data_IF_688324226864
#
_entry.id   IF_688324226864
#
_cell.length_a   1.000
_cell.length_b   1.000
_cell.length_c   1.000
_cell.angle_alpha   90.00
_cell.angle_beta   90.00
_cell.angle_gamma   90.00
#
_symmetry.space_group_name_H-M   'P 1'
#
loop_
_entity.id
_entity.type
_entity.pdbx_description
1 polymer ?
#
# COMPACT_ATOMS: atom_id res chain seq x y z
N UNK A 1 2.06 2.76 -20.80
CA UNK A 1 1.67 4.16 -21.23
C UNK A 1 0.47 4.90 -19.98
N UNK A 2 -0.11 4.47 -19.54
CA UNK A 2 -1.13 4.59 -18.75
C UNK A 2 -0.93 5.70 -17.38
N UNK A 3 0.89 5.66 -16.75
CA UNK A 3 1.38 6.46 -15.29
C UNK A 3 1.37 7.83 -16.06
N UNK A 4 2.00 8.12 -16.84
CA UNK A 4 2.02 9.45 -17.81
C UNK A 4 0.92 10.43 -17.81
N UNK A 5 -0.17 9.57 -18.18
CA UNK A 5 -1.03 10.87 -18.71
C UNK A 5 -1.34 10.95 -16.95
N UNK A 6 -1.60 10.23 -16.13
CA UNK A 6 -2.02 10.21 -14.36
C UNK A 6 -1.24 11.29 -13.28
N UNK A 7 0.27 11.67 -14.04
CA UNK A 7 1.10 12.48 -13.70
C UNK A 7 0.66 13.94 -13.76
N UNK A 8 0.06 14.43 -15.32
CA UNK A 8 -0.29 15.60 -15.13
C UNK A 8 -1.67 15.80 -14.52
N UNK A 9 -1.93 14.74 -13.71
CA UNK A 9 -3.12 15.40 -12.93
C UNK A 9 -3.02 15.23 -11.44
N UNK A 10 -1.74 15.00 -11.34
CA UNK A 10 -0.84 14.90 -9.41
C UNK A 10 -1.50 13.29 -9.14
N UNK A 11 -2.19 12.70 -9.75
CA UNK A 11 -2.45 10.99 -9.19
C UNK A 11 -1.35 11.13 -8.94
N UNK A 12 -1.21 10.10 -7.45
CA UNK A 12 0.12 8.99 -7.15
C UNK A 12 1.04 10.24 -6.40
N UNK A 13 1.11 11.77 -6.17
CA UNK A 13 1.63 12.45 -5.70
C UNK A 13 1.34 12.31 -4.14
N UNK A 14 2.09 12.64 -3.35
CA UNK A 14 1.86 12.42 -1.84
C UNK A 14 1.39 14.15 -1.26
N UNK A 15 0.05 13.92 -0.76
CA UNK A 15 -0.13 15.14 -0.33
C UNK A 15 0.43 16.01 0.25
N UNK A 16 0.23 17.82 0.50
CA UNK A 16 1.18 18.62 1.02
C UNK A 16 1.85 18.02 2.43
N UNK A 17 0.23 17.71 3.03
CA UNK A 17 0.52 17.41 4.67
C UNK A 17 1.21 16.13 5.10
N UNK A 18 0.73 15.27 4.31
CA UNK A 18 1.90 14.08 4.39
C UNK A 18 2.95 14.19 4.08
N UNK A 19 3.48 14.81 2.93
CA UNK A 19 5.07 15.52 2.67
C UNK A 19 5.75 16.23 4.00
N UNK A 20 5.04 16.55 4.42
CA UNK A 20 5.76 17.27 5.50
C UNK A 20 6.05 17.21 6.95
N UNK A 21 5.06 15.79 7.17
CA UNK A 21 4.88 14.85 7.82
C UNK A 21 6.38 13.49 7.67
N UNK A 22 6.29 13.26 6.72
CA UNK A 22 7.40 12.08 6.30
C UNK A 22 9.12 13.01 6.30
N UNK A 23 8.88 14.08 5.98
CA UNK A 23 10.09 14.95 5.83
C UNK A 23 10.39 15.36 7.60
N UNK A 24 9.96 15.42 8.08
CA UNK A 24 10.12 15.88 9.74
C UNK A 24 10.46 14.45 10.26
N UNK A 25 9.84 13.29 10.04
CA UNK A 25 9.89 12.20 10.33
C UNK A 25 11.32 11.87 10.25
N UNK A 26 12.24 12.49 8.83
CA UNK A 26 13.41 11.86 8.55
C UNK A 26 13.61 10.91 7.50
N UNK A 27 13.00 11.73 6.24
CA UNK A 27 12.97 10.94 5.05
C UNK A 27 14.13 9.92 4.45
N UNK A 28 13.91 8.56 4.47
CA UNK A 28 15.21 7.88 3.44
C UNK A 28 15.20 7.90 2.32
N UNK A 29 13.08 7.20 1.67
CA UNK A 29 13.04 7.62 0.58
C UNK A 29 11.60 8.08 -0.09
N UNK A 30 11.53 8.35 -0.79
CA UNK A 30 9.95 9.03 -1.86
C UNK A 30 9.97 8.20 -3.02
N UNK A 31 9.43 7.87 -3.13
CA UNK A 31 8.86 7.81 -4.51
C UNK A 31 7.50 7.80 -5.18
N UNK A 32 7.12 8.88 -5.57
CA UNK A 32 5.79 9.70 -6.09
C UNK A 32 5.69 9.11 -7.37
N UNK A 33 3.98 8.73 -7.78
CA UNK A 33 3.73 8.53 -9.33
C UNK A 33 4.10 6.85 -9.34
N UNK A 34 4.20 6.16 -8.49
CA UNK A 34 4.44 4.73 -8.33
C UNK A 34 2.83 3.95 -8.48
N UNK A 35 3.29 3.23 -9.85
CA UNK A 35 2.40 1.68 -10.79
C UNK A 35 2.10 1.17 -8.96
N UNK A 36 0.98 1.20 -8.81
CA UNK A 36 0.31 -0.06 -7.74
C UNK A 36 -0.33 -0.83 -8.44
N UNK A 37 0.35 -2.57 -8.25
CA UNK A 37 -0.86 -2.92 -9.04
C UNK A 37 -1.33 -4.08 -7.96
N UNK A 38 -3.09 -4.33 -7.94
CA UNK A 38 -3.71 -4.56 -6.95
C UNK A 38 -4.19 -5.95 -7.33
N UNK A 39 -3.98 -6.98 -7.00
CA UNK A 39 -4.66 -8.33 -7.39
C UNK A 39 -5.42 -8.74 -6.37
N UNK A 40 -6.66 -9.48 -6.58
CA UNK A 40 -7.28 -10.08 -5.92
C UNK A 40 -8.49 -11.06 -6.13
N UNK A 41 -8.40 -11.99 -5.22
CA UNK A 41 -9.29 -14.01 -5.56
C UNK A 41 -9.58 -14.00 -4.39
N UNK A 42 -10.91 -14.37 -4.33
CA UNK A 42 -11.75 -14.93 -3.49
C UNK A 42 -12.81 -14.10 -3.06
N UNK A 43 -13.45 -14.00 -1.98
CA UNK A 43 -15.26 -13.37 -1.97
C UNK A 43 -14.81 -12.84 -0.77
N UNK A 44 -15.46 -11.30 -0.58
CA UNK A 44 -16.03 -10.84 0.47
C UNK A 44 -17.98 -10.46 0.39
N UNK A 45 -18.10 -9.92 1.49
CA UNK A 45 -19.54 -9.53 1.35
C UNK A 45 -19.91 -8.36 0.09
N UNK A 46 -20.59 -8.79 -1.00
CA UNK A 46 -20.81 -7.83 -2.23
C UNK A 46 -19.63 -8.00 -2.95
N UNK A 47 -18.82 -8.85 -3.46
CA UNK A 47 -18.17 -8.81 -4.20
C UNK A 47 -17.11 -10.44 -4.13
N UNK A 48 -17.55 -11.00 -5.30
CA UNK A 48 -16.69 -12.19 -5.71
C UNK A 48 -15.92 -12.51 -7.18
N UNK A 49 -14.57 -12.53 -6.73
CA UNK A 49 -13.77 -12.70 -7.83
C UNK A 49 -13.03 -14.03 -8.13
N UNK A 50 -12.52 -14.43 -9.18
CA UNK A 50 -12.33 -15.86 -9.39
C UNK A 50 -10.89 -15.14 -9.65
N UNK A 51 -10.44 -14.14 -10.07
CA UNK A 51 -9.41 -13.74 -10.06
C UNK A 51 -9.74 -11.83 -10.75
N UNK A 52 -8.90 -10.90 -10.31
CA UNK A 52 -9.39 -9.37 -10.48
C UNK A 52 -7.68 -8.85 -10.36
N UNK A 53 -7.43 -7.79 -11.36
CA UNK A 53 -6.09 -6.77 -11.56
C UNK A 53 -6.79 -5.70 -11.79
N UNK A 54 -6.06 -4.75 -10.96
CA UNK A 54 -5.91 -3.58 -11.04
C UNK A 54 -4.99 -2.72 -10.92
N UNK A 55 -5.01 -1.51 -11.32
CA UNK A 55 -3.73 -0.83 -11.85
C UNK A 55 -3.70 1.24 -11.20
N UNK A 56 -3.18 1.28 -10.36
CA UNK A 56 -3.15 2.13 -9.45
C UNK A 56 -2.20 3.14 -9.53
N UNK A 57 -2.30 4.58 -9.03
CA UNK A 57 -1.33 5.33 -8.81
C UNK A 57 -0.99 5.39 -7.44
N UNK A 58 0.04 5.48 -7.00
CA UNK A 58 0.48 5.59 -5.38
C UNK A 58 1.94 6.41 -5.08
N UNK A 59 1.83 6.78 -3.93
CA UNK A 59 2.98 6.89 -3.29
C UNK A 59 3.41 6.21 -2.55
N UNK A 60 4.90 5.64 -2.42
CA UNK A 60 5.75 5.17 -0.84
C UNK A 60 6.72 6.01 -0.69
N UNK A 61 7.06 6.03 0.56
CA UNK A 61 7.69 6.75 1.40
C UNK A 61 8.43 5.98 2.50
N UNK A 62 9.66 5.76 2.62
CA UNK A 62 10.48 5.44 3.73
C UNK A 62 10.75 6.36 4.64
N UNK A 63 10.51 6.33 6.23
CA UNK A 63 11.29 7.21 7.01
C UNK A 63 11.72 6.54 8.04
N UNK A 64 12.40 7.52 8.71
CA UNK A 64 13.36 6.63 10.25
C UNK A 64 12.11 6.11 11.24
N UNK A 65 11.17 6.46 10.96
CA UNK A 65 9.97 5.82 12.08
C UNK A 65 8.70 4.83 11.20
N UNK A 66 8.90 5.37 9.88
CA UNK A 66 7.74 4.14 9.92
C UNK A 66 7.65 4.00 8.11
N UNK A 67 6.65 2.74 7.46
CA UNK A 67 6.64 2.74 6.17
C UNK A 67 5.18 3.89 5.74
N UNK A 68 4.91 4.47 4.76
CA UNK A 68 4.10 5.18 4.17
C UNK A 68 3.98 4.51 2.68
N UNK A 69 2.99 3.71 2.45
CA UNK A 69 2.35 3.28 1.41
C UNK A 69 1.01 4.00 0.93
N UNK A 70 0.89 4.70 -0.32
CA UNK A 70 -0.64 5.15 -0.40
C UNK A 70 -1.22 4.79 -1.85
N UNK A 71 -2.15 4.74 -2.15
CA UNK A 71 -2.91 4.34 -3.17
C UNK A 71 -4.38 5.16 -3.52
N UNK A 72 -4.38 6.25 -4.77
CA UNK A 72 -5.03 7.35 -4.96
C UNK A 72 -6.10 6.40 -6.15
N UNK A 73 -7.19 6.15 -6.02
CA UNK A 73 -8.57 5.99 -6.44
C UNK A 73 -9.02 7.22 -7.34
N UNK A 74 -8.78 8.55 -6.68
CA UNK A 74 -9.51 9.65 -7.10
C UNK A 74 -8.58 10.71 -6.85
N UNK A 75 -8.22 12.04 -8.23
CA UNK A 75 -7.23 13.04 -7.96
C UNK A 75 -7.24 13.63 -6.77
N UNK A 76 -6.17 13.95 -5.91
CA UNK A 76 -6.11 14.69 -4.67
C UNK A 76 -6.54 13.90 -3.58
N UNK A 77 -6.76 12.43 -3.45
CA UNK A 77 -6.93 11.54 -2.56
C UNK A 77 -6.97 10.54 -2.70
N UNK A 78 -4.88 10.35 -2.04
CA UNK A 78 -4.18 9.57 -1.66
C UNK A 78 -4.76 8.74 -0.10
N UNK A 79 -4.71 7.31 -0.34
CA UNK A 79 -5.50 6.81 0.97
C UNK A 79 -4.68 5.94 1.76
N UNK A 80 -3.86 6.18 2.59
CA UNK A 80 -3.19 5.65 3.16
C UNK A 80 -3.68 4.44 3.89
N UNK A 81 -2.66 3.24 2.96
CA UNK A 81 -2.57 2.04 2.67
C UNK A 81 -1.78 1.25 3.05
N UNK A 82 -0.20 1.59 3.23
CA UNK A 82 0.43 1.05 4.43
C UNK A 82 0.76 2.21 5.34
N UNK A 83 0.40 2.12 6.32
CA UNK A 83 1.00 3.09 7.45
C UNK A 83 1.76 2.89 8.66
N UNK A 84 2.77 2.04 8.97
CA UNK A 84 3.31 1.14 9.69
C UNK A 84 4.40 1.52 10.09
N UNK A 85 4.51 1.15 11.48
CA UNK A 85 6.08 1.89 12.20
C UNK A 85 6.76 0.62 12.25
N UNK A 86 8.27 1.18 12.28
CA UNK A 86 9.31 -0.03 12.20
C UNK A 86 8.82 -0.75 13.68
N UNK A 87 8.85 -0.09 14.93
CA UNK A 87 8.65 -0.47 15.97
C UNK A 87 7.06 -1.18 16.61
N UNK A 88 6.01 -1.16 16.01
CA UNK A 88 4.83 -1.12 15.59
C UNK A 88 5.21 -3.35 15.80
N UNK A 89 3.94 -3.81 16.71
CA UNK A 89 3.96 -5.08 16.69
C UNK A 89 4.25 -5.62 15.72
N UNK A 90 4.90 -7.42 15.77
CA UNK A 90 4.95 -7.56 13.75
C UNK A 90 4.36 -8.67 14.19
N UNK A 91 2.81 -8.75 13.95
CA UNK A 91 1.76 -9.61 13.51
C UNK A 91 0.60 -8.90 13.29
N UNK A 92 -0.13 -9.84 12.48
CA UNK A 92 -1.29 -9.39 12.09
C UNK A 92 -1.48 -10.42 10.42
N UNK A 93 -2.73 -9.98 9.62
CA UNK A 93 -3.06 -10.95 8.32
C UNK A 93 -2.35 -9.75 7.36
N UNK A 94 -1.98 -8.94 7.70
CA UNK A 94 -0.82 -8.49 6.52
C UNK A 94 0.38 -8.38 6.28
N UNK A 95 1.25 -9.16 5.40
CA UNK A 95 2.44 -8.93 5.81
C UNK A 95 3.04 -7.62 4.36
N UNK A 96 4.17 -7.16 4.42
CA UNK A 96 4.86 -6.53 3.92
C UNK A 96 5.79 -7.00 3.55
N UNK A 97 6.52 -6.92 2.41
CA UNK A 97 7.87 -7.09 2.10
C UNK A 97 8.88 -6.35 0.87
N UNK A 98 9.83 -5.53 1.41
CA UNK A 98 10.37 -4.44 0.88
C UNK A 98 11.78 -5.13 0.00
N UNK A 99 11.88 -4.55 -1.41
CA UNK A 99 12.96 -5.66 -2.17
C UNK A 99 13.62 -4.29 -3.21
N UNK A 100 14.66 -4.41 -4.30
CA UNK A 100 15.05 -3.19 -5.22
C UNK A 100 13.81 -3.18 -5.65
N UNK A 101 12.90 -3.91 -5.95
CA UNK A 101 11.71 -3.71 -7.10
C UNK A 101 10.46 -2.93 -6.50
N UNK A 102 10.39 -3.01 -5.16
CA UNK A 102 9.12 -2.06 -4.59
C UNK A 102 9.01 -2.25 -2.76
N UNK A 103 7.83 -2.26 -2.97
CA UNK A 103 7.06 -2.95 -1.58
C UNK A 103 6.24 -3.72 -2.34
N UNK A 104 6.10 -5.20 -2.00
CA UNK A 104 5.01 -6.36 -1.89
C UNK A 104 4.43 -6.32 -0.52
N UNK A 105 2.91 -6.34 -0.48
CA UNK A 105 1.88 -6.06 0.45
C UNK A 105 0.80 -7.88 -0.16
N UNK A 106 1.04 -8.63 1.16
CA UNK A 106 0.76 -9.55 0.47
C UNK A 106 -0.66 -9.97 1.89
N UNK A 107 -1.77 -9.97 1.82
CA UNK A 107 -3.05 -10.19 2.88
C UNK A 107 -4.03 -11.06 2.55
N UNK A 108 -3.93 -12.29 3.83
CA UNK A 108 -4.88 -13.19 3.34
C UNK A 108 -6.12 -12.65 4.61
N UNK A 109 -7.09 -12.51 3.46
CA UNK A 109 -8.41 -11.93 4.21
C UNK A 109 -9.34 -12.40 4.94
N UNK A 110 -9.16 -13.48 5.11
CA UNK A 110 -9.83 -14.66 5.78
C UNK A 110 -9.32 -14.56 7.36
N UNK A 111 -8.10 -14.08 7.61
CA UNK A 111 -7.64 -13.39 8.53
C UNK A 111 -8.17 -12.19 9.30
N UNK A 112 -8.53 -11.45 8.29
CA UNK A 112 -9.61 -10.35 8.67
C UNK A 112 -10.18 -10.02 9.69
N UNK A 113 -11.49 -11.02 8.52
CA UNK A 113 -12.60 -11.51 8.87
C UNK A 113 -13.07 -12.80 8.24
N UNK A 114 -13.85 -13.78 9.41
CA UNK A 114 -14.10 -15.16 8.59
C UNK A 114 -15.30 -15.23 8.02
N UNK A 115 -15.57 -13.68 7.63
CA UNK A 115 -17.02 -13.94 6.28
C UNK A 115 -16.09 -14.17 5.20
N UNK A 116 -14.60 -13.60 5.01
CA UNK A 116 -13.73 -13.46 4.01
C UNK A 116 -13.16 -14.79 3.65
N UNK A 117 -12.64 -14.66 2.52
CA UNK A 117 -12.33 -15.85 1.74
C UNK A 117 -11.49 -15.46 0.76
N UNK A 118 -9.78 -15.95 0.61
CA UNK A 118 -9.36 -15.73 -0.57
C UNK A 118 -7.99 -14.65 -0.12
N UNK A 119 -7.74 -13.76 -0.86
CA UNK A 119 -6.47 -13.27 -1.13
C UNK A 119 -6.65 -11.66 -1.68
N UNK A 120 -5.22 -11.28 -1.04
CA UNK A 120 -5.10 -9.80 -1.41
C UNK A 120 -3.87 -9.46 -1.19
N UNK A 121 -3.15 -8.82 -2.97
CA UNK A 121 -1.83 -8.02 -3.14
C UNK A 121 -1.79 -6.57 -3.60
N UNK A 122 -0.92 -6.16 -2.91
CA UNK A 122 -0.30 -4.55 -3.41
C UNK A 122 0.94 -4.61 -4.18
N UNK A 123 0.85 -4.41 -5.22
CA UNK A 123 2.85 -4.35 -5.87
C UNK A 123 2.89 -2.99 -5.91
N UNK A 124 3.69 -2.14 -5.33
CA UNK A 124 4.03 -0.78 -5.54
C UNK A 124 5.46 -0.62 -5.93
N UNK A 125 5.70 -0.69 -7.45
CA UNK A 125 6.68 -0.65 -8.00
C UNK A 125 7.22 0.07 -7.98
N UNK A 126 8.52 0.62 -7.52
CA UNK A 126 9.34 1.73 -7.39
C UNK A 126 10.72 1.02 -7.55
N UNK A 127 11.79 1.71 -8.00
CA UNK A 127 13.29 0.89 -7.98
C UNK A 127 14.44 2.05 -6.94
N UNK A 128 14.37 0.93 -5.71
CA UNK A 128 14.76 1.61 -4.35
C UNK A 128 16.12 0.89 -4.30
N UNK A 129 17.28 1.33 -4.56
CA UNK A 129 18.92 1.78 -4.88
C UNK A 129 18.98 0.80 -3.46
N UNK A 130 20.07 -0.19 -3.28
CA UNK A 130 20.56 -0.79 -1.90
C UNK A 130 20.96 -0.34 -1.13
N UNK A 131 21.30 1.18 -1.49
CA UNK A 131 22.09 1.62 -0.02
C UNK A 131 20.93 2.39 0.98
N UNK A 132 19.19 2.68 0.06
CA UNK A 132 18.53 3.06 0.63
C UNK A 132 18.18 2.11 1.73
N UNK A 133 18.04 0.69 1.08
CA UNK A 133 17.80 -0.77 1.69
C UNK A 133 18.01 -1.22 2.73
N UNK A 134 19.72 -0.88 2.74
CA UNK A 134 20.98 -1.00 3.82
C UNK A 134 20.78 0.31 4.99
N UNK A 135 19.99 0.98 4.90
CA UNK A 135 19.29 2.13 5.83
C UNK A 135 17.84 1.86 6.68
N UNK A 136 17.25 0.88 6.01
CA UNK A 136 16.30 0.44 6.79
C UNK A 136 16.06 -0.66 7.99
N UNK A 137 15.46 -0.42 9.04
CA UNK A 137 15.05 -0.89 10.17
C UNK A 137 15.34 -2.71 9.56
N UNK A 138 13.96 -2.92 8.57
CA UNK A 138 13.84 -3.96 8.31
C UNK A 138 13.41 -4.22 7.07
N UNK A 139 13.57 -5.47 6.22
CA UNK A 139 12.80 -5.43 5.19
C UNK A 139 11.43 -6.62 4.86
N UNK A 140 10.96 -6.69 6.02
CA UNK A 140 9.71 -7.58 6.20
C UNK A 140 8.91 -6.84 7.48
N UNK A 141 8.12 -6.77 7.26
CA UNK A 141 6.88 -5.96 8.59
C UNK A 141 5.40 -6.96 8.37
N UNK A 142 4.92 -7.26 9.36
CA UNK A 142 3.33 -7.51 9.54
C UNK A 142 2.61 -6.94 10.47
N UNK A 143 1.10 -7.00 9.86
CA UNK A 143 0.69 -5.21 10.91
C UNK A 143 -0.92 -6.36 10.47
N UNK A 144 -1.79 -5.75 11.26
CA UNK A 144 -3.48 -5.68 11.48
C UNK A 144 -3.60 -5.34 10.61
N UNK A 145 -4.89 -4.97 9.73
CA UNK A 145 -5.65 -4.44 9.09
C UNK A 145 -6.84 -4.47 9.64
N UNK A 146 -8.02 -3.33 9.41
CA UNK A 146 -9.54 -3.26 9.82
C UNK A 146 -10.46 -4.00 8.28
N UNK A 147 -11.23 -4.64 8.47
CA UNK A 147 -11.95 -5.25 7.55
C UNK A 147 -12.13 -4.10 6.23
N UNK A 148 -12.76 -2.81 6.87
CA UNK A 148 -13.03 -1.63 6.00
C UNK A 148 -11.66 -1.64 4.50
N UNK A 149 -10.55 -1.91 5.05
CA UNK A 149 -9.08 -2.25 4.61
C UNK A 149 -9.80 -2.68 2.96
N UNK A 150 -9.85 -4.12 3.20
CA UNK A 150 -9.68 -4.72 1.93
C UNK A 150 -11.36 -4.26 0.79
N UNK A 151 -11.93 -3.75 1.70
CA UNK A 151 -13.15 -2.87 1.06
C UNK A 151 -12.56 -1.50 0.27
N UNK A 152 -12.03 -0.76 0.59
CA UNK A 152 -11.70 0.28 -0.10
C UNK A 152 -10.17 -0.42 -0.94
N UNK A 153 -9.88 -1.30 -0.82
CA UNK A 153 -8.49 -1.91 -1.65
C UNK A 153 -9.10 -2.56 -2.87
N UNK A 154 -10.70 -2.82 -2.93
CA UNK A 154 -11.31 -3.66 -3.97
C UNK A 154 -11.74 -2.18 -4.72
N UNK A 155 -12.63 -1.46 -3.92
CA UNK A 155 -13.67 -0.78 -4.54
C UNK A 155 -15.11 -1.12 -4.48
N UNK A 156 -14.98 -1.83 -3.12
CA UNK A 156 -16.33 -1.98 -2.87
C UNK A 156 -16.78 -0.89 -1.34
N UNK A 157 -17.70 -0.65 -1.76
CA UNK A 157 -18.63 0.73 -0.47
C UNK A 157 -18.38 -0.54 0.65
N UNK A 158 -17.72 -0.29 2.19
CA UNK A 158 -18.07 -0.45 3.59
C UNK A 158 -19.24 -0.59 3.89
N UNK A 159 -20.26 -1.71 4.03
CA UNK A 159 -21.48 -1.73 5.16
C UNK A 159 -21.57 -2.56 6.12
N UNK A 160 -20.46 -2.10 7.28
CA UNK A 160 -20.84 -2.77 8.28
C UNK A 160 -22.30 -3.64 9.13
#
# INVERSE_FOLDING_TARGET
>A
MAVIVRKFFGLGRLPADLRAEVEAEGLIHLAEYVAVTRRFTGAIPGLRASHSVASYAGSLAFTAQRVLGTLSMVPKLAGRVVDVRWDAPQAGAATAEISPTGLQLELDVAKVDPKFSGHLSLHYKAAIAEDVLARLPRRSLAFDVPAEYVFRAVGVTYSP
#
